data_IF_913223690141
#
_entry.id   IF_913223690141
#
_cell.length_a   1.000
_cell.length_b   1.000
_cell.length_c   1.000
_cell.angle_alpha   90.00
_cell.angle_beta   90.00
_cell.angle_gamma   90.00
#
_symmetry.space_group_name_H-M   'P 1'
#
loop_
_entity.id
_entity.type
_entity.pdbx_description
1 polymer ?
#
# COMPACT_ATOMS: atom_id res chain seq x y z
N UNK A 1 24.51 44.26 6.76
CA UNK A 1 23.30 43.95 6.12
C UNK A 1 23.71 42.21 6.57
N UNK A 2 24.08 41.33 7.09
CA UNK A 2 23.87 40.09 6.94
C UNK A 2 22.95 39.46 8.12
N UNK A 3 22.32 40.06 9.05
CA UNK A 3 21.34 39.48 9.86
C UNK A 3 19.92 38.75 9.30
N UNK A 4 19.53 39.86 8.64
CA UNK A 4 18.43 39.86 7.88
C UNK A 4 18.60 38.35 6.86
N UNK A 5 19.45 38.20 6.34
CA UNK A 5 20.44 37.09 5.44
C UNK A 5 19.35 35.87 6.08
N UNK A 6 20.52 36.00 6.97
CA UNK A 6 20.28 34.27 8.00
C UNK A 6 18.73 34.17 8.41
N UNK A 7 18.25 35.22 9.16
CA UNK A 7 16.66 34.58 10.00
C UNK A 7 15.42 34.56 8.34
N UNK A 8 15.83 35.01 7.11
CA UNK A 8 15.09 34.77 6.02
C UNK A 8 15.52 33.38 5.57
N UNK A 9 16.56 33.22 5.79
CA UNK A 9 17.11 31.67 5.35
C UNK A 9 16.35 30.87 6.12
N UNK A 10 16.70 30.92 7.34
CA UNK A 10 16.18 29.89 8.93
C UNK A 10 14.94 29.78 8.79
N UNK A 11 13.70 30.80 8.08
CA UNK A 11 12.47 30.99 8.24
C UNK A 11 11.68 29.88 7.36
N UNK A 12 12.43 30.22 5.92
CA UNK A 12 12.77 28.96 4.41
C UNK A 12 12.71 28.12 5.25
N UNK A 13 13.40 27.15 5.54
CA UNK A 13 13.91 25.89 5.81
C UNK A 13 12.75 25.70 6.93
N UNK A 14 12.47 26.30 7.83
CA UNK A 14 11.17 25.89 8.34
C UNK A 14 10.17 25.45 7.63
N UNK A 15 9.92 26.74 7.01
CA UNK A 15 8.67 26.42 6.26
C UNK A 15 8.53 25.33 5.45
N UNK A 16 9.80 25.06 4.53
CA UNK A 16 9.61 23.19 3.86
C UNK A 16 10.25 22.52 4.48
N UNK A 17 10.26 22.38 6.22
CA UNK A 17 10.38 21.16 6.86
C UNK A 17 8.98 20.78 7.14
N UNK A 18 8.16 21.91 7.39
CA UNK A 18 6.43 21.86 8.33
C UNK A 18 6.18 21.40 6.92
N UNK A 19 6.14 22.04 5.88
CA UNK A 19 4.88 21.63 4.42
C UNK A 19 5.09 19.63 4.29
N UNK A 20 7.25 19.65 4.22
CA UNK A 20 6.96 18.20 3.89
C UNK A 20 6.81 17.65 5.30
N UNK A 21 6.87 18.00 6.54
CA UNK A 21 6.12 16.78 7.60
C UNK A 21 4.89 16.73 7.64
N UNK A 22 4.15 17.45 7.16
CA UNK A 22 2.32 17.51 6.99
C UNK A 22 2.28 16.12 6.00
N UNK A 23 3.13 15.99 4.76
CA UNK A 23 2.89 15.51 3.72
C UNK A 23 3.23 13.96 3.95
N UNK A 24 4.00 13.87 4.69
CA UNK A 24 4.76 12.48 5.50
C UNK A 24 3.57 11.94 6.45
N UNK A 25 3.08 13.01 7.02
CA UNK A 25 1.89 12.85 7.84
C UNK A 25 0.62 12.15 7.70
N UNK A 26 0.09 12.55 6.74
CA UNK A 26 -0.85 12.07 5.72
C UNK A 26 -1.04 11.26 5.29
N UNK A 27 0.43 10.75 4.32
CA UNK A 27 0.57 9.10 3.77
C UNK A 27 0.98 8.27 5.09
N UNK A 28 1.14 8.49 6.11
CA UNK A 28 0.99 7.79 7.22
C UNK A 28 -0.03 7.42 8.14
N UNK A 29 -0.78 8.51 7.82
CA UNK A 29 -2.48 8.34 8.65
C UNK A 29 -3.50 7.33 7.98
N UNK A 30 -3.33 7.84 6.35
CA UNK A 30 -3.57 6.51 5.35
C UNK A 30 -3.35 5.42 4.99
N UNK A 31 -1.86 5.02 5.64
CA UNK A 31 -1.80 3.80 5.68
C UNK A 31 -2.45 3.04 6.81
N UNK A 32 -2.48 3.82 8.17
CA UNK A 32 -2.82 3.45 9.43
C UNK A 32 -4.45 2.61 9.25
N UNK A 33 -5.27 3.85 8.54
CA UNK A 33 -6.54 3.81 8.19
C UNK A 33 -6.66 2.28 7.27
N UNK A 34 -6.29 2.22 6.28
CA UNK A 34 -5.98 1.25 5.18
C UNK A 34 -6.19 0.25 6.26
N UNK A 35 -4.60 -0.11 7.30
CA UNK A 35 -4.38 -0.90 8.20
C UNK A 35 -5.49 -1.76 8.58
N UNK A 36 -6.38 -0.65 9.70
CA UNK A 36 -6.99 -0.67 10.05
C UNK A 36 -9.06 -1.60 9.45
N UNK A 37 -8.63 -1.11 8.19
CA UNK A 37 -9.74 -1.32 7.20
C UNK A 37 -9.34 -3.03 6.39
N UNK A 38 -8.55 -3.74 6.76
CA UNK A 38 -8.49 -5.56 6.43
C UNK A 38 -9.14 -6.12 7.05
N UNK A 39 -9.55 -6.77 6.51
CA UNK A 39 -10.47 -8.16 6.33
C UNK A 39 -9.82 -9.14 7.54
N UNK A 40 -10.62 -10.26 8.38
CA UNK A 40 -9.99 -11.04 8.88
C UNK A 40 -8.96 -11.96 8.51
N UNK A 41 -9.04 -12.17 7.32
CA UNK A 41 -8.04 -12.85 6.17
C UNK A 41 -7.43 -12.38 5.37
N UNK A 42 -6.80 -11.18 5.92
CA UNK A 42 -5.88 -10.41 4.65
C UNK A 42 -4.95 -9.66 5.57
N UNK A 43 -3.88 -9.54 5.55
CA UNK A 43 -2.34 -9.00 5.76
C UNK A 43 -2.53 -7.61 5.46
N UNK A 44 -2.07 -6.86 6.00
CA UNK A 44 -1.62 -5.17 5.77
C UNK A 44 -0.22 -5.51 4.64
N UNK A 45 -0.02 -4.68 3.90
CA UNK A 45 1.44 -5.21 3.51
C UNK A 45 1.65 -4.42 2.42
N UNK A 46 2.71 -4.48 1.87
CA UNK A 46 3.20 -4.17 0.62
C UNK A 46 3.14 -5.34 -0.58
N UNK A 47 3.02 -5.37 -1.72
CA UNK A 47 2.96 -6.44 -2.63
C UNK A 47 3.59 -6.10 -4.09
N UNK A 48 4.15 -6.88 -4.93
CA UNK A 48 4.55 -6.19 -6.07
C UNK A 48 3.57 -5.44 -7.35
N UNK A 49 3.67 -5.06 -7.69
CA UNK A 49 2.02 -4.72 -8.98
C UNK A 49 2.51 -5.17 -10.47
N UNK A 50 1.24 -6.16 -10.25
CA UNK A 50 1.40 -6.90 -11.76
C UNK A 50 0.03 -7.92 -11.53
N UNK A 51 -0.35 -8.24 -13.00
CA UNK A 51 -1.36 -9.57 -12.87
C UNK A 51 -0.92 -10.57 -12.60
N UNK A 52 -1.39 -11.06 -11.62
CA UNK A 52 -0.56 -12.49 -11.37
C UNK A 52 0.09 -11.82 -9.73
N UNK A 53 0.82 -11.09 -9.87
CA UNK A 53 1.83 -10.92 -8.76
C UNK A 53 1.19 -10.21 -7.90
N UNK A 54 1.42 -11.14 -6.23
CA UNK A 54 1.32 -10.48 -5.44
C UNK A 54 0.20 -11.29 -4.90
N UNK A 55 -0.72 -10.83 -4.91
CA UNK A 55 -2.48 -11.60 -4.73
C UNK A 55 -2.65 -13.22 -5.43
N UNK A 56 -3.06 -14.01 -4.95
CA UNK A 56 -3.87 -14.89 -5.98
C UNK A 56 -5.25 -14.84 -6.17
N UNK A 57 -5.33 -14.84 -6.92
CA UNK A 57 -7.31 -15.11 -7.71
C UNK A 57 -7.21 -16.21 -7.99
N UNK A 58 -8.63 -16.37 -7.91
CA UNK A 58 -9.31 -17.39 -7.54
C UNK A 58 -9.36 -17.55 -9.62
N UNK A 59 -9.63 -17.42 -10.76
CA UNK A 59 -10.20 -16.67 -12.16
C UNK A 59 -8.65 -16.64 -12.57
N UNK A 60 -7.18 -16.59 -12.20
CA UNK A 60 -6.04 -16.36 -12.84
C UNK A 60 -5.29 -17.54 -12.40
N UNK A 61 -5.24 -18.92 -13.28
CA UNK A 61 -3.84 -19.46 -13.79
C UNK A 61 -2.79 -18.71 -13.83
N UNK A 62 -1.52 -18.85 -12.98
CA UNK A 62 -0.59 -18.22 -12.87
C UNK A 62 -0.05 -17.69 -13.76
N UNK A 63 -0.24 -16.45 -14.83
CA UNK A 63 0.18 -15.57 -15.01
C UNK A 63 1.96 -15.28 -15.28
N UNK A 64 2.09 -15.66 -15.91
CA UNK A 64 4.03 -15.71 -16.13
C UNK A 64 3.92 -14.00 -16.55
N UNK A 65 2.91 -13.28 -15.57
CA UNK A 65 2.82 -11.52 -16.07
C UNK A 65 4.57 -11.44 -15.31
N UNK A 66 5.17 -10.21 -16.13
CA UNK A 66 5.76 -9.13 -15.21
C UNK A 66 5.60 -8.39 -13.89
N UNK A 67 6.15 -9.01 -13.17
CA UNK A 67 5.67 -8.28 -11.97
C UNK A 67 6.83 -6.93 -11.94
N UNK A 68 6.29 -5.59 -11.86
CA UNK A 68 7.10 -4.83 -11.44
C UNK A 68 7.41 -4.76 -10.05
N UNK A 69 8.59 -4.23 -9.44
CA UNK A 69 9.60 -4.02 -7.97
C UNK A 69 8.86 -2.51 -7.66
N UNK A 70 7.22 -2.11 -7.85
CA UNK A 70 6.85 -1.06 -7.18
C UNK A 70 5.85 -1.74 -5.87
N UNK A 71 6.20 -1.14 -5.56
CA UNK A 71 5.41 -1.48 -3.69
C UNK A 71 3.82 -0.81 -3.79
N UNK A 72 3.35 -2.11 -4.10
CA UNK A 72 2.11 -1.63 -3.57
C UNK A 72 1.45 -1.62 -2.41
N UNK A 73 0.96 -0.69 -1.57
CA UNK A 73 0.34 -0.98 0.05
C UNK A 73 -1.44 -1.61 0.08
N UNK A 74 -1.62 -2.39 0.43
CA UNK A 74 -3.13 -2.71 1.07
C UNK A 74 -3.36 -3.97 1.34
N UNK A 75 -4.68 -4.29 1.50
CA UNK A 75 -4.87 -5.36 2.18
C UNK A 75 -4.60 -6.84 1.07
N UNK A 76 -4.09 -7.49 1.67
CA UNK A 76 -3.76 -8.79 0.64
C UNK A 76 -4.77 -10.06 1.80
N UNK A 77 -4.40 -11.24 0.62
CA UNK A 77 -4.94 -12.58 1.00
C UNK A 77 -3.51 -12.92 1.96
N UNK A 78 -4.13 -13.62 3.40
CA UNK A 78 -2.75 -14.02 3.61
C UNK A 78 -2.23 -15.75 3.43
N UNK A 79 -1.13 -15.87 3.33
CA UNK A 79 -0.81 -17.23 2.95
C UNK A 79 -0.98 -18.09 1.63
N UNK A 80 -1.92 -18.81 1.75
CA UNK A 80 -2.13 -19.84 0.30
C UNK A 80 -3.60 -19.66 0.30
N UNK A 81 -4.14 -18.56 0.61
CA UNK A 81 -6.05 -18.25 0.24
C UNK A 81 -5.36 -17.41 -1.11
N UNK A 82 -6.81 -17.42 -1.63
CA UNK A 82 -6.92 -16.87 -3.23
C UNK A 82 -8.19 -16.18 -2.93
N UNK A 83 -8.19 -14.84 -3.83
CA UNK A 83 -9.52 -13.72 -3.74
C UNK A 83 -10.62 -14.11 -4.75
N UNK A 84 -11.15 -14.84 -4.24
CA UNK A 84 -12.70 -14.80 -4.77
C UNK A 84 -13.35 -13.63 -5.60
N UNK A 85 -13.70 -13.60 -7.14
CA UNK A 85 -13.92 -12.05 -7.47
C UNK A 85 -15.17 -11.79 -7.05
N UNK A 86 -16.19 -12.86 -6.99
CA UNK A 86 -17.71 -12.53 -6.56
C UNK A 86 -18.24 -11.81 -5.20
N UNK A 87 -17.30 -12.10 -4.16
CA UNK A 87 -17.33 -11.54 -2.87
C UNK A 87 -16.11 -10.91 -2.41
N UNK A 88 -15.06 -10.63 -3.48
CA UNK A 88 -13.93 -10.51 -2.63
C UNK A 88 -13.22 -11.01 -1.58
N UNK A 89 -13.55 -11.94 -1.10
CA UNK A 89 -13.25 -12.88 0.01
C UNK A 89 -11.68 -13.86 -0.06
N UNK A 90 -11.50 -13.91 1.02
CA UNK A 90 -9.91 -14.93 0.47
C UNK A 90 -10.46 -15.97 1.22
N UNK A 91 -10.20 -16.89 0.44
CA UNK A 91 -10.30 -18.05 0.67
C UNK A 91 -9.56 -19.65 0.02
N UNK A 92 -9.85 -20.88 0.70
CA UNK A 92 -9.00 -21.78 0.33
C UNK A 92 -9.54 -22.37 -1.38
N UNK A 93 -8.08 -22.36 -2.16
CA UNK A 93 -8.17 -22.82 -3.50
C UNK A 93 -9.62 -23.44 -3.99
N UNK A 94 -9.86 -24.61 -3.17
CA UNK A 94 -11.01 -25.63 -3.59
C UNK A 94 -12.10 -24.78 -3.34
N UNK A 95 -12.58 -23.81 -2.52
CA UNK A 95 -13.90 -23.15 -2.68
C UNK A 95 -13.93 -21.82 -3.64
N UNK A 96 -12.95 -21.87 -4.67
CA UNK A 96 -13.02 -20.44 -5.96
C UNK A 96 -13.88 -21.10 -6.64
N UNK A 97 -14.29 -22.36 -6.90
CA UNK A 97 -15.31 -23.01 -7.76
C UNK A 97 -16.69 -23.25 -7.53
N UNK A 98 -17.39 -22.49 -6.00
CA UNK A 98 -17.89 -22.27 -5.16
C UNK A 98 -18.48 -20.95 -5.79
#
# INVERSE_FOLDING_TARGET
MEQNSQIFLSLRFAAIVLVLGVWMCEGLFDREELKKSCKPWELFGCTMKGPGCGEKKCDVEKTLGFCMPVCKYGCWCRGNLYRRKRDNKCVPKHECLL
#
